data_IF_017957794328
#
_entry.id   IF_017957794328
#
_cell.length_a   1.000
_cell.length_b   1.000
_cell.length_c   1.000
_cell.angle_alpha   90.00
_cell.angle_beta   90.00
_cell.angle_gamma   90.00
#
_symmetry.space_group_name_H-M   'P 1'
#
loop_
_entity.id
_entity.type
_entity.pdbx_description
1 polymer ?
#
# COMPACT_ATOMS: atom_id res chain seq x y z
N UNK A 1 -10.60 17.90 -15.65
CA UNK A 1 -10.85 16.55 -16.56
C UNK A 1 -11.79 17.54 -17.32
N UNK A 2 -11.97 17.89 -18.99
CA UNK A 2 -13.00 18.07 -19.63
C UNK A 2 -13.73 16.68 -20.29
N UNK A 3 -14.76 16.36 -20.56
CA UNK A 3 -15.16 15.11 -21.17
C UNK A 3 -14.16 14.84 -22.63
N UNK A 4 -13.55 16.15 -23.04
CA UNK A 4 -12.86 15.55 -24.39
C UNK A 4 -11.57 15.32 -23.81
N UNK A 5 -11.14 15.09 -22.58
CA UNK A 5 -10.02 14.57 -22.25
C UNK A 5 -10.00 12.99 -22.01
N UNK A 6 -11.19 12.26 -22.33
CA UNK A 6 -10.76 10.59 -21.49
C UNK A 6 -11.51 9.79 -22.82
N UNK A 7 -11.58 11.20 -24.63
CA UNK A 7 -12.46 9.96 -25.33
C UNK A 7 -11.17 9.68 -26.54
N UNK A 8 -10.23 9.93 -26.06
CA UNK A 8 -9.01 8.87 -26.57
C UNK A 8 -8.92 7.28 -26.40
N UNK A 9 -9.87 7.01 -25.16
CA UNK A 9 -9.51 5.80 -24.68
C UNK A 9 -11.39 4.94 -25.33
N UNK A 10 -11.46 4.63 -26.00
CA UNK A 10 -12.13 3.88 -27.13
C UNK A 10 -13.35 3.48 -26.62
N UNK A 11 -13.84 3.26 -25.21
CA UNK A 11 -14.53 2.59 -24.29
C UNK A 11 -15.64 4.26 -24.24
N UNK A 12 -15.09 4.97 -24.03
CA UNK A 12 -15.50 6.42 -23.47
C UNK A 12 -16.07 7.27 -24.72
N UNK A 13 -15.46 7.20 -25.69
CA UNK A 13 -15.69 7.85 -26.99
C UNK A 13 -16.65 7.33 -27.26
N UNK A 14 -16.69 5.97 -27.64
CA UNK A 14 -18.00 4.69 -27.61
C UNK A 14 -19.65 5.28 -27.20
N UNK A 15 -19.31 5.61 -25.76
CA UNK A 15 -20.24 5.82 -24.61
C UNK A 15 -20.81 6.88 -24.58
N UNK A 16 -19.49 8.05 -25.47
CA UNK A 16 -20.07 9.85 -25.43
C UNK A 16 -20.87 9.64 -26.93
N UNK A 17 -20.36 9.36 -28.15
CA UNK A 17 -20.92 8.96 -29.27
C UNK A 17 -22.15 9.02 -29.35
N UNK A 18 -22.76 7.79 -28.67
CA UNK A 18 -23.94 7.08 -28.20
C UNK A 18 -24.82 7.81 -27.73
N UNK A 19 -24.60 8.97 -26.56
CA UNK A 19 -25.24 9.66 -25.99
C UNK A 19 -25.43 11.16 -26.46
N UNK A 20 -25.08 11.12 -27.52
CA UNK A 20 -24.83 12.55 -28.96
C UNK A 20 -26.65 12.66 -29.54
N UNK A 21 -27.16 13.72 -30.14
CA UNK A 21 -28.17 14.11 -30.14
C UNK A 21 -28.29 15.48 -31.45
N UNK A 22 -28.67 15.82 -32.33
CA UNK A 22 -28.68 16.85 -33.40
C UNK A 22 -30.14 17.15 -33.58
N UNK A 23 -30.44 18.37 -33.43
CA UNK A 23 -31.87 18.97 -34.13
C UNK A 23 -31.54 19.35 -35.44
N UNK A 24 -33.06 18.54 -35.95
CA UNK A 24 -33.16 18.25 -37.54
C UNK A 24 -33.68 19.94 -37.85
N UNK A 25 -34.11 20.32 -39.27
CA UNK A 25 -34.69 20.97 -40.05
C UNK A 25 -36.02 21.32 -39.02
N UNK A 26 -36.79 20.50 -38.78
CA UNK A 26 -37.97 19.93 -38.41
C UNK A 26 -38.20 21.09 -36.58
N UNK A 27 -36.62 20.61 -36.33
CA UNK A 27 -36.70 21.07 -34.70
C UNK A 27 -36.48 19.69 -33.44
N UNK A 28 -37.04 18.40 -34.16
CA UNK A 28 -36.90 17.38 -33.57
C UNK A 28 -35.59 16.79 -33.26
N UNK A 29 -35.28 16.41 -32.36
CA UNK A 29 -34.42 15.98 -31.72
C UNK A 29 -34.20 14.44 -32.22
N UNK A 30 -32.75 14.52 -32.86
CA UNK A 30 -32.42 12.88 -33.23
C UNK A 30 -31.33 12.82 -32.50
N UNK A 31 -31.54 11.03 -32.65
CA UNK A 31 -30.00 10.17 -32.36
C UNK A 31 -28.90 10.43 -32.87
N UNK A 32 -27.76 11.00 -32.74
CA UNK A 32 -26.47 10.89 -33.96
C UNK A 32 -26.65 9.23 -34.04
N UNK A 33 -26.04 8.29 -33.30
CA UNK A 33 -26.14 6.63 -34.01
C UNK A 33 -27.64 6.35 -33.97
N UNK A 34 -27.85 5.72 -35.06
CA UNK A 34 -29.14 5.05 -35.46
C UNK A 34 -28.80 3.31 -35.15
N UNK A 35 -27.68 3.11 -35.15
CA UNK A 35 -27.58 1.68 -35.10
C UNK A 35 -26.08 1.09 -34.70
N UNK A 36 -26.55 0.33 -33.52
CA UNK A 36 -24.61 -0.46 -32.89
C UNK A 36 -25.04 -1.52 -33.12
N UNK A 37 -23.57 -2.19 -33.46
CA UNK A 37 -23.90 -3.68 -34.00
C UNK A 37 -22.54 -4.48 -33.24
N UNK A 38 -22.70 -4.74 -31.95
CA UNK A 38 -21.15 -5.98 -31.82
C UNK A 38 -20.94 -7.11 -33.31
N UNK A 39 -19.44 -7.04 -33.68
CA UNK A 39 -19.47 -8.04 -34.29
C UNK A 39 -18.73 -8.67 -33.74
N UNK A 40 -18.02 -8.80 -31.83
CA UNK A 40 -17.24 -9.85 -31.75
C UNK A 40 -17.27 -9.57 -30.21
N UNK A 41 -17.84 -10.55 -29.27
CA UNK A 41 -17.85 -9.92 -28.00
C UNK A 41 -16.44 -11.02 -27.25
N UNK A 42 -15.16 -10.56 -27.05
CA UNK A 42 -14.64 -11.15 -26.23
C UNK A 42 -14.81 -12.29 -24.94
N UNK A 43 -15.01 -13.41 -25.08
CA UNK A 43 -14.84 -14.36 -24.09
C UNK A 43 -13.29 -14.52 -23.11
N UNK A 44 -12.22 -14.12 -23.44
CA UNK A 44 -11.34 -14.22 -22.57
C UNK A 44 -10.59 -13.14 -21.67
N UNK A 45 -11.13 -12.18 -21.77
CA UNK A 45 -10.82 -10.59 -21.18
C UNK A 45 -12.74 -9.93 -20.89
N UNK A 46 -13.28 -10.42 -19.80
CA UNK A 46 -14.67 -9.58 -19.39
C UNK A 46 -13.97 -8.18 -19.92
N UNK A 47 -14.88 -7.53 -20.00
CA UNK A 47 -14.71 -6.33 -20.34
C UNK A 47 -14.40 -5.91 -17.94
N UNK A 48 -14.13 -4.58 -18.24
CA UNK A 48 -13.74 -4.32 -16.82
C UNK A 48 -14.39 -3.56 -16.18
N UNK A 49 -16.11 -4.62 -16.59
CA UNK A 49 -17.20 -4.39 -15.21
C UNK A 49 -16.62 -5.56 -14.09
N UNK A 50 -16.27 -4.87 -13.05
CA UNK A 50 -16.67 -4.82 -11.40
C UNK A 50 -17.06 -6.45 -11.36
N UNK A 51 -16.21 -7.08 -11.23
CA UNK A 51 -16.61 -8.85 -10.48
C UNK A 51 -16.24 -8.26 -9.23
N UNK A 52 -17.54 -8.16 -8.88
CA UNK A 52 -17.22 -7.19 -7.59
C UNK A 52 -16.88 -8.46 -6.65
N UNK A 53 -17.20 -9.93 -6.61
CA UNK A 53 -17.03 -10.61 -6.13
C UNK A 53 -15.39 -11.41 -5.80
N UNK A 54 -14.84 -11.34 -7.18
CA UNK A 54 -13.00 -11.35 -7.21
C UNK A 54 -12.37 -10.50 -6.05
N UNK A 55 -12.89 -8.75 -6.88
CA UNK A 55 -12.42 -7.67 -5.91
C UNK A 55 -12.36 -7.79 -4.47
N UNK A 56 -13.46 -8.72 -3.95
CA UNK A 56 -14.15 -8.87 -2.28
C UNK A 56 -12.96 -9.89 -2.04
N UNK A 57 -12.94 -11.05 -2.90
CA UNK A 57 -11.96 -12.40 -2.81
C UNK A 57 -10.73 -11.97 -2.42
N UNK A 58 -10.03 -10.83 -3.79
CA UNK A 58 -8.16 -10.77 -3.35
C UNK A 58 -8.62 -9.58 -2.22
N UNK A 59 -9.24 -8.94 -1.74
CA UNK A 59 -9.37 -8.00 -0.66
C UNK A 59 -8.98 -8.79 0.40
N UNK A 60 -9.90 -9.34 0.90
CA UNK A 60 -10.18 -10.55 1.86
C UNK A 60 -8.73 -10.98 2.42
N UNK A 61 -8.36 -12.18 0.74
CA UNK A 61 -7.03 -12.95 0.46
C UNK A 61 -5.71 -12.02 0.72
N UNK A 62 -5.62 -10.82 0.38
CA UNK A 62 -4.80 -9.58 0.82
C UNK A 62 -4.32 -9.04 2.00
N UNK A 63 -5.66 -8.75 3.03
CA UNK A 63 -5.61 -8.46 4.44
C UNK A 63 -5.51 -9.62 4.80
N UNK A 64 -5.82 -10.94 4.45
CA UNK A 64 -5.38 -12.05 5.25
C UNK A 64 -3.73 -12.25 5.65
N UNK A 65 -3.21 -11.91 3.94
CA UNK A 65 -2.18 -12.40 3.67
C UNK A 65 -1.09 -11.42 3.78
N UNK A 66 -1.74 -10.25 4.64
CA UNK A 66 -0.53 -8.63 5.50
C UNK A 66 -1.01 -8.69 6.53
N UNK A 67 -2.15 -9.70 7.57
CA UNK A 67 -1.99 -10.53 8.53
C UNK A 67 -1.00 -11.96 8.85
N UNK A 68 -1.12 -12.80 8.35
CA UNK A 68 -0.86 -14.06 8.48
C UNK A 68 0.79 -13.98 7.64
N UNK A 69 0.93 -13.59 6.56
CA UNK A 69 2.54 -13.56 6.47
C UNK A 69 3.34 -13.32 7.78
N UNK A 70 3.25 -11.87 8.11
CA UNK A 70 4.15 -11.28 9.19
C UNK A 70 3.91 -12.05 10.33
N UNK A 71 2.62 -12.68 10.80
CA UNK A 71 2.50 -13.45 12.35
C UNK A 71 3.23 -14.74 12.17
N UNK A 72 3.00 -15.82 11.45
CA UNK A 72 3.55 -16.87 10.42
C UNK A 72 4.86 -16.60 10.80
N UNK A 73 5.67 -15.61 10.04
CA UNK A 73 6.66 -15.50 9.78
C UNK A 73 7.96 -15.06 11.28
N UNK A 74 6.82 -14.70 12.08
CA UNK A 74 7.54 -14.02 13.13
C UNK A 74 7.90 -15.41 14.34
N UNK A 75 7.13 -16.37 14.05
CA UNK A 75 7.09 -17.92 14.63
C UNK A 75 7.97 -18.04 14.37
N UNK A 76 8.38 -18.30 13.03
CA UNK A 76 9.72 -19.46 12.40
C UNK A 76 11.16 -18.36 12.64
N UNK A 77 10.84 -17.08 12.40
CA UNK A 77 12.10 -16.52 12.37
C UNK A 77 12.62 -15.87 13.55
N UNK A 78 11.59 -15.79 14.30
CA UNK A 78 11.92 -15.75 15.73
C UNK A 78 12.75 -16.70 16.51
N UNK A 79 12.35 -18.01 16.27
CA UNK A 79 13.11 -18.96 16.79
C UNK A 79 14.66 -18.76 16.44
N UNK A 80 14.61 -18.82 15.23
CA UNK A 80 16.24 -18.87 14.25
C UNK A 80 17.40 -17.36 14.58
N UNK A 81 16.29 -16.77 15.24
CA UNK A 81 17.39 -15.09 15.22
C UNK A 81 17.21 -14.74 13.78
N UNK A 82 16.71 -14.56 12.98
CA UNK A 82 16.62 -13.89 11.85
C UNK A 82 15.54 -12.51 11.35
N UNK A 83 15.11 -13.03 12.85
CA UNK A 83 14.09 -11.90 12.77
C UNK A 83 13.91 -10.47 12.26
N UNK A 84 15.85 -9.88 12.55
CA UNK A 84 15.60 -8.74 12.76
C UNK A 84 16.10 -8.42 10.91
N UNK A 85 16.72 -9.36 10.09
CA UNK A 85 16.66 -9.49 8.69
C UNK A 85 15.21 -9.94 7.79
N UNK A 86 14.24 -10.46 8.52
CA UNK A 86 13.60 -10.46 7.88
C UNK A 86 12.29 -8.93 8.04
N UNK A 87 12.54 -8.52 9.03
CA UNK A 87 11.69 -6.78 8.99
C UNK A 87 12.40 -6.06 7.86
N UNK A 88 13.91 -6.10 7.42
CA UNK A 88 14.57 -5.57 6.92
C UNK A 88 14.16 -5.56 5.40
N UNK A 89 14.26 -6.89 5.22
CA UNK A 89 13.48 -7.72 3.96
C UNK A 89 12.11 -7.00 3.49
N UNK A 90 11.03 -6.81 4.28
CA UNK A 90 9.90 -6.20 4.43
C UNK A 90 9.72 -5.22 4.21
N UNK A 91 11.00 -3.99 5.01
CA UNK A 91 10.90 -2.97 4.78
C UNK A 91 10.86 -2.19 3.47
N UNK A 92 12.36 -3.14 2.87
CA UNK A 92 13.02 -3.03 1.71
C UNK A 92 11.55 -3.30 0.32
N UNK A 93 10.55 -4.14 0.02
CA UNK A 93 9.93 -4.94 0.02
C UNK A 93 8.98 -3.83 -0.36
N UNK A 94 8.42 -2.71 0.42
CA UNK A 94 7.55 -2.01 0.61
C UNK A 94 8.20 -0.09 0.27
N UNK A 95 9.54 0.07 0.54
CA UNK A 95 10.35 0.98 -0.21
C UNK A 95 10.61 0.79 -1.97
N UNK A 96 10.70 -0.01 -2.23
CA UNK A 96 10.62 0.03 -3.62
C UNK A 96 9.93 0.32 -4.06
N UNK A 97 8.77 0.05 -4.05
CA UNK A 97 7.78 0.73 -4.83
C UNK A 97 7.51 1.94 -4.29
N UNK A 98 7.24 2.32 -3.57
CA UNK A 98 7.10 3.67 -2.90
C UNK A 98 8.20 4.55 -3.40
N UNK A 99 9.35 4.04 -3.53
CA UNK A 99 10.61 5.10 -4.37
C UNK A 99 10.69 5.06 -5.65
N UNK A 100 9.60 4.60 -6.99
CA UNK A 100 9.44 3.88 -7.98
C UNK A 100 8.22 5.26 -8.31
N UNK A 101 7.18 4.61 -7.13
CA UNK A 101 6.07 5.98 -7.24
C UNK A 101 6.38 7.34 -6.51
N UNK A 102 7.30 7.30 -5.67
CA UNK A 102 7.57 8.65 -5.81
C UNK A 102 8.48 9.31 -6.67
N UNK A 103 9.50 8.74 -7.59
CA UNK A 103 9.74 9.15 -8.80
C UNK A 103 8.65 9.66 -9.92
N UNK A 104 7.92 8.06 -10.08
CA UNK A 104 6.65 8.96 -10.82
C UNK A 104 5.98 9.96 -10.70
N UNK A 105 5.50 10.37 -9.28
CA UNK A 105 5.06 11.45 -9.02
C UNK A 105 5.84 12.59 -9.20
N UNK A 106 7.06 12.77 -8.98
CA UNK A 106 7.93 13.91 -8.54
C UNK A 106 8.77 14.76 -10.19
N UNK A 107 9.07 13.24 -10.98
CA UNK A 107 10.09 13.44 -11.59
C UNK A 107 9.34 12.87 -13.43
N UNK A 108 7.92 12.36 -13.11
CA UNK A 108 7.56 11.98 -15.08
C UNK A 108 6.14 13.08 -14.61
N UNK A 109 5.94 13.36 -15.73
CA UNK A 109 4.10 13.57 -16.16
C UNK A 109 3.43 12.80 -16.45
N UNK A 110 3.20 11.82 -15.21
CA UNK A 110 2.61 10.63 -14.94
C UNK A 110 1.37 11.25 -14.42
N UNK A 111 0.19 11.40 -15.05
CA UNK A 111 -1.55 12.02 -14.03
C UNK A 111 -1.78 11.09 -13.46
N UNK A 112 -1.43 9.63 -13.66
CA UNK A 112 -2.04 8.71 -13.28
C UNK A 112 -1.41 8.05 -11.58
N UNK A 113 -0.19 9.02 -11.43
CA UNK A 113 0.18 8.74 -10.23
C UNK A 113 0.50 9.83 -9.54
N UNK A 114 0.39 10.88 -9.97
CA UNK A 114 0.26 12.17 -9.39
C UNK A 114 -0.92 12.41 -8.13
N UNK A 115 -0.20 12.98 -7.11
CA UNK A 115 -1.42 13.07 -6.03
C UNK A 115 -1.55 11.16 -5.25
N UNK A 116 -0.83 10.20 -5.50
CA UNK A 116 -0.91 8.91 -4.89
C UNK A 116 -0.31 9.17 -3.85
N UNK A 117 -1.84 8.26 -2.64
CA UNK A 117 -1.74 8.46 -1.44
C UNK A 117 -1.08 7.58 -0.81
N UNK A 118 -0.52 6.18 -1.93
CA UNK A 118 -0.22 4.86 -1.84
C UNK A 118 1.41 5.10 -0.87
N UNK A 119 1.92 6.57 -1.38
CA UNK A 119 3.52 7.11 -0.92
C UNK A 119 3.23 7.22 0.80
N UNK A 120 1.90 7.52 1.30
CA UNK A 120 1.82 7.70 2.89
C UNK A 120 2.43 6.07 3.26
N UNK A 121 2.09 5.27 3.04
CA UNK A 121 2.23 3.61 3.31
C UNK A 121 3.52 3.10 2.83
N UNK A 122 3.51 3.16 1.26
CA UNK A 122 4.69 2.91 0.93
C UNK A 122 5.59 4.11 0.65
N UNK A 123 7.07 4.23 1.24
CA UNK A 123 7.74 5.68 1.01
C UNK A 123 8.93 5.41 1.08
N UNK A 124 9.63 5.88 0.49
CA UNK A 124 11.23 5.72 -0.12
C UNK A 124 11.85 6.04 1.08
N UNK A 125 11.30 6.79 2.32
CA UNK A 125 11.41 6.72 4.05
C UNK A 125 11.81 5.60 4.52
N UNK A 126 10.91 4.68 4.48
CA UNK A 126 11.18 3.16 4.73
C UNK A 126 12.46 2.49 4.35
N UNK A 127 13.31 3.00 3.63
CA UNK A 127 14.95 2.47 3.08
C UNK A 127 15.95 3.30 4.72
N UNK A 128 15.54 4.19 4.99
CA UNK A 128 16.49 4.92 6.36
C UNK A 128 16.37 3.94 7.51
N UNK A 129 15.20 3.34 7.83
CA UNK A 129 14.81 2.35 9.12
C UNK A 129 15.78 1.14 9.04
N UNK A 130 15.60 0.38 7.51
CA UNK A 130 16.40 -0.42 7.41
C UNK A 130 18.01 -1.11 8.39
N UNK A 131 18.82 0.19 8.04
CA UNK A 131 20.36 0.27 8.73
C UNK A 131 20.18 0.22 9.84
N UNK A 132 19.48 1.17 10.31
CA UNK A 132 18.98 0.82 11.73
C UNK A 132 18.53 -0.97 12.27
N UNK A 133 17.85 -1.73 11.74
CA UNK A 133 17.27 -2.61 11.96
C UNK A 133 18.66 -3.59 12.02
N UNK A 134 19.29 -3.58 10.94
CA UNK A 134 20.43 -4.52 10.77
C UNK A 134 21.42 -4.16 11.38
N UNK A 135 21.95 -2.60 11.49
CA UNK A 135 23.00 -2.51 12.79
C UNK A 135 22.53 -2.93 14.03
N UNK A 136 21.19 -3.10 14.56
CA UNK A 136 20.75 -3.62 15.66
C UNK A 136 21.08 -5.57 15.96
N UNK A 137 20.73 -6.01 14.73
CA UNK A 137 21.05 -7.20 14.70
C UNK A 137 22.57 -7.68 14.90
N UNK A 138 23.59 -7.22 14.05
CA UNK A 138 24.95 -7.26 14.41
C UNK A 138 25.71 -6.75 15.89
N UNK A 139 25.25 -6.17 16.19
CA UNK A 139 25.44 -5.51 17.45
C UNK A 139 25.18 -5.49 18.59
N UNK A 140 23.71 -6.24 18.93
CA UNK A 140 22.99 -6.79 19.50
C UNK A 140 23.60 -6.63 21.56
N UNK A 141 24.69 -7.24 21.74
CA UNK A 141 25.47 -7.97 22.69
C UNK A 141 26.89 -6.49 23.01
N UNK A 142 27.35 -6.53 21.74
CA UNK A 142 28.10 -5.24 22.17
C UNK A 142 27.82 -3.34 22.18
N UNK A 143 26.07 -3.10 22.12
CA UNK A 143 25.89 -1.70 22.43
C UNK A 143 25.49 -1.77 23.40
N UNK A 144 25.74 0.00 23.70
CA UNK A 144 25.66 0.80 24.87
C UNK A 144 23.96 0.65 25.09
N UNK A 145 23.26 0.10 26.53
CA UNK A 145 21.89 0.14 26.62
C UNK A 145 21.25 1.44 25.99
N UNK A 146 21.92 2.89 26.31
CA UNK A 146 21.49 3.96 25.97
C UNK A 146 21.54 4.55 24.27
N UNK A 147 22.11 3.89 23.67
CA UNK A 147 22.26 4.13 22.22
C UNK A 147 21.08 2.89 22.00
N UNK A 148 20.75 1.92 22.64
CA UNK A 148 19.98 0.64 21.94
C UNK A 148 18.07 1.12 22.13
N UNK A 149 18.21 1.94 23.19
CA UNK A 149 16.91 2.57 23.49
C UNK A 149 16.59 3.60 23.02
N UNK A 150 17.43 4.44 22.44
CA UNK A 150 17.35 5.42 21.73
C UNK A 150 16.82 5.24 20.18
N UNK A 151 17.39 4.21 19.25
CA UNK A 151 17.38 3.29 18.26
C UNK A 151 15.71 2.50 18.21
N UNK A 152 15.65 2.15 19.41
CA UNK A 152 14.21 1.37 19.65
C UNK A 152 13.18 2.50 20.27
N UNK A 153 13.21 3.83 20.34
CA UNK A 153 12.49 4.85 20.50
C UNK A 153 11.99 5.73 18.61
N UNK A 154 13.40 5.60 18.13
CA UNK A 154 12.93 5.59 16.85
C UNK A 154 11.97 5.06 16.14
N UNK A 155 12.50 3.78 16.02
CA UNK A 155 11.51 2.52 15.12
C UNK A 155 10.49 2.13 15.97
N UNK A 156 10.09 2.52 17.24
CA UNK A 156 8.82 2.79 17.50
C UNK A 156 8.01 3.84 16.94
N UNK A 157 8.50 5.19 17.18
CA UNK A 157 7.94 6.31 17.11
C UNK A 157 7.75 6.30 15.24
N UNK A 158 8.50 5.76 14.39
CA UNK A 158 8.52 5.80 12.93
C UNK A 158 7.24 4.62 12.70
N UNK A 159 7.32 3.60 13.17
CA UNK A 159 6.08 2.44 13.18
C UNK A 159 4.80 2.96 13.62
N UNK A 160 5.27 3.84 14.38
CA UNK A 160 3.30 4.66 14.75
C UNK A 160 3.13 5.57 14.14
N UNK A 161 4.13 6.46 13.18
CA UNK A 161 3.65 7.22 12.02
C UNK A 161 3.42 6.30 10.88
N UNK A 162 3.58 5.64 10.52
CA UNK A 162 3.36 4.51 9.24
C UNK A 162 1.88 3.97 9.46
N UNK A 163 1.00 3.91 11.23
CA UNK A 163 -0.08 3.03 11.14
C UNK A 163 -0.92 4.63 11.38
N UNK A 164 -0.26 5.46 11.65
CA UNK A 164 -1.42 6.80 11.32
C UNK A 164 -1.54 7.70 10.29
N UNK A 165 -0.28 7.69 9.52
CA UNK A 165 -0.39 7.48 7.93
C UNK A 165 -1.34 6.48 6.98
N UNK A 166 -1.16 5.51 7.36
CA UNK A 166 -2.27 4.68 7.06
C UNK A 166 -3.96 4.40 7.47
N UNK A 167 -4.00 5.12 8.89
CA UNK A 167 -5.35 5.22 9.10
C UNK A 167 -5.87 6.71 9.12
N UNK A 168 -4.53 7.58 8.13
CA UNK A 168 -5.51 9.02 7.85
C UNK A 168 -5.51 8.72 6.59
N UNK A 169 -4.85 7.91 5.81
CA UNK A 169 -5.39 7.39 4.45
C UNK A 169 -6.54 6.83 4.42
N UNK A 170 -6.93 5.70 5.50
CA UNK A 170 -8.53 4.97 5.13
C UNK A 170 -9.34 6.42 5.50
N UNK A 171 -9.13 7.29 6.24
CA UNK A 171 -9.83 8.48 6.55
C UNK A 171 -10.00 9.01 5.21
N UNK A 172 -9.24 9.38 4.52
CA UNK A 172 -9.34 10.61 3.30
C UNK A 172 -9.89 9.87 2.12
N UNK A 173 -9.60 8.37 2.34
CA UNK A 173 -10.28 7.34 1.22
C UNK A 173 -12.05 7.22 1.55
N UNK A 174 -12.35 7.26 2.36
CA UNK A 174 -13.58 7.70 2.39
C UNK A 174 -14.36 9.00 1.44
N UNK A 175 -13.42 10.06 1.24
CA UNK A 175 -14.41 11.26 0.64
C UNK A 175 -14.12 11.03 -1.19
N UNK A 176 -15.06 11.74 -1.17
CA UNK A 176 -15.10 11.41 -2.73
C UNK A 176 -13.53 11.49 -3.67
N UNK A 177 -13.32 12.77 -3.28
CA UNK A 177 -12.29 13.37 -3.51
C UNK A 177 -10.81 12.93 -3.28
N UNK A 178 -10.58 12.06 -2.39
CA UNK A 178 -9.52 10.72 -2.16
C UNK A 178 -9.46 9.74 -2.97
N UNK A 179 -10.95 9.09 -3.68
CA UNK A 179 -10.97 7.99 -3.62
C UNK A 179 -10.02 7.07 -5.03
N UNK A 180 -8.92 6.24 -5.18
CA UNK A 180 -8.24 5.77 -5.58
C UNK A 180 -8.44 4.31 -6.26
N UNK A 181 -8.53 4.15 -7.09
CA UNK A 181 -8.66 2.97 -7.42
C UNK A 181 -8.10 1.69 -6.86
N UNK A 182 -6.40 1.54 -6.97
CA UNK A 182 -5.68 0.94 -6.00
C UNK A 182 -5.35 0.95 -4.95
N UNK A 183 -5.64 2.48 -3.46
CA UNK A 183 -5.36 2.64 -2.64
C UNK A 183 -5.90 1.47 -1.56
N UNK A 184 -7.42 0.61 -1.83
CA UNK A 184 -7.69 -0.70 -1.41
C UNK A 184 -6.57 -1.46 -1.02
N UNK A 185 -5.94 -1.66 -1.90
CA UNK A 185 -4.78 -2.86 -2.15
C UNK A 185 -3.27 -2.75 -1.55
N UNK A 186 -2.99 -1.00 -1.40
CA UNK A 186 -1.93 -0.50 -0.38
C UNK A 186 -2.57 -1.09 1.20
N UNK A 187 -3.61 -0.12 1.14
CA UNK A 187 -3.80 0.10 2.79
C UNK A 187 -4.26 -1.45 3.17
N UNK A 188 -4.79 -2.03 2.70
CA UNK A 188 -4.99 -3.86 3.01
C UNK A 188 -3.83 -4.57 3.28
N UNK A 189 -2.87 -4.42 2.75
CA UNK A 189 -1.20 -5.03 3.05
C UNK A 189 -0.23 -4.47 3.83
N UNK A 190 -0.40 -3.04 3.44
CA UNK A 190 0.61 -2.42 4.48
C UNK A 190 0.68 -1.65 5.89
N UNK A 191 -1.06 -1.73 6.10
CA UNK A 191 -1.54 -1.37 7.08
C UNK A 191 -1.93 -2.32 8.33
N UNK A 192 -1.53 -3.47 8.12
CA UNK A 192 -1.77 -4.77 9.53
C UNK A 192 -0.28 -4.77 8.97
N UNK A 193 0.84 -4.71 8.62
CA UNK A 193 2.01 -4.90 8.49
C UNK A 193 2.66 -3.42 9.03
N UNK A 194 2.04 -2.42 9.36
CA UNK A 194 2.81 -1.51 10.10
C UNK A 194 1.71 -1.39 11.75
N UNK A 195 0.66 -1.84 12.04
CA UNK A 195 0.41 -2.53 13.13
C UNK A 195 1.03 -3.74 13.76
N UNK A 196 1.19 -4.58 13.23
CA UNK A 196 2.33 -5.76 13.27
C UNK A 196 3.93 -5.39 13.42
N UNK A 197 4.71 -4.41 12.67
CA UNK A 197 5.74 -3.82 13.18
C UNK A 197 5.64 -3.11 14.80
N UNK A 198 4.01 -2.47 14.99
CA UNK A 198 4.40 -1.21 15.99
C UNK A 198 4.17 -1.96 17.75
N UNK A 199 3.41 -2.65 16.99
CA UNK A 199 2.88 -4.08 18.23
C UNK A 199 3.96 -4.63 19.04
N UNK A 200 5.03 -5.37 18.12
CA UNK A 200 6.44 -6.09 18.19
C UNK A 200 7.29 -5.29 18.28
N UNK A 201 7.62 -3.67 18.14
CA UNK A 201 8.47 -2.96 19.36
C UNK A 201 8.01 -2.39 20.51
N UNK A 202 6.67 -2.33 20.31
CA UNK A 202 5.96 -2.04 21.85
C UNK A 202 5.83 -3.28 22.80
N UNK A 203 6.26 -4.53 22.60
CA UNK A 203 6.41 -5.75 22.91
C UNK A 203 7.88 -5.64 23.46
N UNK A 204 9.02 -5.43 22.92
CA UNK A 204 10.13 -5.70 23.33
C UNK A 204 11.03 -4.18 23.93
N UNK A 205 9.55 -3.07 24.39
CA UNK A 205 10.04 -2.18 25.48
C UNK A 205 9.85 -2.46 26.57
N UNK A 206 8.87 -4.01 27.08
CA UNK A 206 8.25 -4.41 28.49
C UNK A 206 8.83 -5.48 28.61
N UNK A 207 9.79 -6.20 27.48
CA UNK A 207 10.55 -7.22 27.88
C UNK A 207 12.21 -6.43 29.19
N UNK A 208 12.37 -7.36 30.16
CA UNK A 208 13.11 -7.26 30.79
C UNK A 208 14.52 -6.81 30.33
N UNK A 209 15.53 -6.10 30.39
CA UNK A 209 17.13 -6.27 29.90
C UNK A 209 17.28 -8.15 30.64
N UNK A 210 17.78 -8.80 30.09
CA UNK A 210 17.41 -10.18 30.66
C UNK A 210 19.32 -9.62 31.82
N UNK A 211 19.02 -9.78 32.90
CA UNK A 211 20.26 -9.32 33.97
C UNK A 211 21.54 -9.82 33.64
N UNK A 212 22.11 -9.92 33.70
CA UNK A 212 23.69 -10.42 33.45
C UNK A 212 23.59 -11.98 33.69
N UNK A 213 24.39 -12.42 32.67
CA UNK A 213 24.96 -14.00 32.93
C UNK A 213 25.41 -14.27 34.45
N UNK A 214 25.83 -13.68 35.53
CA UNK A 214 26.19 -14.00 36.73
C UNK A 214 24.68 -14.35 37.98
N UNK A 215 23.49 -13.72 37.11
CA UNK A 215 22.57 -14.68 38.23
C UNK A 215 22.14 -16.50 37.44
N UNK A 216 23.00 -16.95 36.48
CA UNK A 216 22.30 -18.66 36.32
C UNK A 216 23.38 -19.42 36.69
N UNK A 217 23.80 -18.58 37.48
CA UNK A 217 25.21 -19.92 38.60
C UNK A 217 24.98 -19.28 39.97
N UNK A 218 24.32 -18.88 40.66
CA UNK A 218 23.67 -18.90 41.66
C UNK A 218 22.46 -19.76 42.25
#
# INVERSE_FOLDING_TARGET
MERWDELFVPEYLEKAVLGLSYRDESGVLRPLVSESRTLFTSTTFADGGENSRLRYLVTVFLVILGLILPAGLLLVFKRHGWFDFYRALLLVLAAIPGSVLFFMMTFSDHDSTHGNWNILLASPLLLLIVPLTLWRHRRRARQDPAVRRRADRLALWFSAGLVGLGLLALLLGWLPAFRQGNAAMALNFLLPYGLFLWADWRRYRKAPTPTTVDQLIA
#
